data_IF_272360601297
#
_entry.id   IF_272360601297
#
_cell.length_a   1.000
_cell.length_b   1.000
_cell.length_c   1.000
_cell.angle_alpha   90.00
_cell.angle_beta   90.00
_cell.angle_gamma   90.00
#
_symmetry.space_group_name_H-M   'P 1'
#
loop_
_entity.id
_entity.type
_entity.pdbx_description
1 polymer ?
#
# COMPACT_ATOMS: atom_id res chain seq x y z
N UNK A 1 -40.88 -15.84 8.32
CA UNK A 1 -39.94 -15.74 9.55
C UNK A 1 -38.53 -16.92 8.32
N UNK A 2 -37.97 -16.46 8.29
CA UNK A 2 -36.87 -17.30 7.55
C UNK A 2 -36.68 -18.45 8.54
N UNK A 3 -36.23 -19.92 7.42
CA UNK A 3 -35.90 -21.26 8.50
C UNK A 3 -34.75 -20.92 8.93
N UNK A 4 -34.80 -21.73 9.92
CA UNK A 4 -33.17 -22.10 11.20
C UNK A 4 -32.15 -22.39 9.83
N UNK A 5 -32.23 -23.51 8.73
CA UNK A 5 -31.92 -23.77 8.05
C UNK A 5 -31.44 -23.00 7.08
N UNK A 6 -32.54 -21.86 6.51
CA UNK A 6 -32.36 -21.15 5.35
C UNK A 6 -31.18 -19.72 6.14
N UNK A 7 -31.01 -19.48 7.06
CA UNK A 7 -30.68 -18.59 8.14
C UNK A 7 -28.81 -19.52 8.10
N UNK A 8 -28.71 -20.68 8.47
CA UNK A 8 -27.26 -21.40 8.56
C UNK A 8 -26.76 -21.03 7.22
N UNK A 9 -27.45 -21.00 6.26
CA UNK A 9 -27.17 -21.37 4.59
C UNK A 9 -26.19 -19.66 4.27
N UNK A 10 -27.47 -19.00 4.36
CA UNK A 10 -26.94 -17.50 4.24
C UNK A 10 -25.77 -17.15 4.75
N UNK A 11 -25.96 -17.26 5.90
CA UNK A 11 -24.44 -17.19 6.69
C UNK A 11 -23.21 -17.98 6.17
N UNK A 12 -23.09 -18.85 5.99
CA UNK A 12 -22.05 -20.13 5.52
C UNK A 12 -21.66 -19.14 4.00
N UNK A 13 -22.94 -18.50 2.96
CA UNK A 13 -22.90 -17.94 1.89
C UNK A 13 -21.91 -16.57 2.06
N UNK A 14 -22.47 -15.70 2.88
CA UNK A 14 -21.40 -14.54 3.47
C UNK A 14 -20.54 -14.91 3.71
N UNK A 15 -19.78 -15.66 4.76
CA UNK A 15 -19.25 -16.01 5.54
C UNK A 15 -17.76 -16.74 4.03
N UNK A 16 -18.03 -17.58 3.25
CA UNK A 16 -17.21 -18.01 2.09
C UNK A 16 -16.90 -16.79 1.21
N UNK A 17 -18.16 -15.73 0.85
CA UNK A 17 -17.74 -14.36 -0.02
C UNK A 17 -16.45 -13.94 0.72
N UNK A 18 -16.67 -13.85 2.14
CA UNK A 18 -15.65 -13.03 3.06
C UNK A 18 -14.05 -13.77 2.85
N UNK A 19 -14.21 -14.84 2.94
CA UNK A 19 -13.07 -15.96 2.31
C UNK A 19 -12.17 -15.58 1.35
N UNK A 20 -13.39 -15.35 0.17
CA UNK A 20 -12.64 -15.29 -1.37
C UNK A 20 -12.28 -14.28 -1.21
N UNK A 21 -12.61 -13.02 -1.13
CA UNK A 21 -12.56 -11.39 -1.25
C UNK A 21 -11.01 -11.54 -0.44
N UNK A 22 -10.76 -12.08 1.31
CA UNK A 22 -9.67 -12.24 1.63
C UNK A 22 -8.52 -12.95 0.91
N UNK A 23 -8.72 -14.71 -0.11
CA UNK A 23 -7.73 -14.65 -0.92
C UNK A 23 -7.68 -14.11 -1.93
N UNK A 24 -8.12 -13.55 -2.86
CA UNK A 24 -7.57 -12.26 -3.93
C UNK A 24 -7.09 -11.49 -3.25
N UNK A 25 -7.48 -10.52 -1.98
CA UNK A 25 -6.49 -9.64 -1.48
C UNK A 25 -5.06 -9.97 -1.36
N UNK A 26 -4.87 -11.43 -0.55
CA UNK A 26 -3.56 -11.21 -0.20
C UNK A 26 -2.50 -12.40 -1.68
N UNK A 27 -3.69 -12.71 -2.20
CA UNK A 27 -2.93 -13.16 -3.74
C UNK A 27 -2.52 -11.53 -4.25
N UNK A 28 -3.30 -10.58 -4.34
CA UNK A 28 -2.59 -9.72 -5.12
C UNK A 28 -1.53 -8.86 -4.26
N UNK A 29 -1.92 -8.50 -3.05
CA UNK A 29 -0.42 -8.08 -1.96
C UNK A 29 0.81 -9.06 -2.38
N UNK A 30 0.51 -10.43 -2.09
CA UNK A 30 1.05 -11.51 -2.13
C UNK A 30 2.05 -11.41 -3.38
N UNK A 31 1.59 -11.04 -5.04
CA UNK A 31 2.09 -10.75 -6.11
C UNK A 31 3.13 -9.21 -5.85
N UNK A 32 2.58 -8.43 -5.00
CA UNK A 32 3.07 -7.47 -5.36
C UNK A 32 4.22 -7.21 -4.19
N UNK A 33 4.03 -7.72 -3.94
CA UNK A 33 5.56 -8.04 -2.28
C UNK A 33 6.72 -8.92 -3.07
N UNK A 34 6.58 -9.88 -4.06
CA UNK A 34 6.65 -11.08 -4.39
C UNK A 34 7.87 -10.71 -5.73
N UNK A 35 7.03 -9.30 -6.55
CA UNK A 35 7.36 -8.63 -7.61
C UNK A 35 8.09 -7.32 -7.30
N UNK A 36 8.28 -6.79 -5.61
CA UNK A 36 8.65 -5.82 -4.88
C UNK A 36 8.88 -6.07 -3.44
N UNK A 37 9.98 -6.61 -3.42
CA UNK A 37 10.34 -7.69 -2.09
C UNK A 37 10.65 -6.28 -1.48
N UNK A 38 11.16 -5.31 -1.31
CA UNK A 38 11.46 -4.32 -0.01
C UNK A 38 10.40 -3.44 0.15
N UNK A 39 8.92 -3.37 -0.43
CA UNK A 39 7.77 -2.99 0.63
C UNK A 39 7.41 -3.65 1.86
N UNK A 40 8.60 -4.61 2.16
CA UNK A 40 8.33 -5.27 3.38
C UNK A 40 9.09 -4.60 4.73
N UNK A 41 9.95 -3.39 4.01
CA UNK A 41 11.77 -3.04 5.28
C UNK A 41 10.92 -1.61 5.25
N UNK A 42 10.02 -0.87 4.79
CA UNK A 42 9.58 0.42 5.67
C UNK A 42 8.94 0.76 6.95
N UNK A 43 10.04 0.12 7.61
CA UNK A 43 9.53 -0.06 9.00
C UNK A 43 9.71 1.40 9.94
N UNK A 44 9.59 2.57 9.15
CA UNK A 44 9.93 4.06 9.91
C UNK A 44 9.26 5.05 8.91
N UNK A 45 8.09 4.83 7.97
CA UNK A 45 7.49 6.06 6.95
C UNK A 45 5.83 5.49 8.09
N UNK A 46 5.61 6.78 8.56
CA UNK A 46 4.05 6.72 9.06
C UNK A 46 3.21 6.99 8.14
N UNK A 47 3.48 6.80 6.90
CA UNK A 47 1.61 6.22 5.60
C UNK A 47 2.09 5.01 5.13
N UNK A 48 3.46 3.97 5.65
CA UNK A 48 3.95 2.76 4.61
C UNK A 48 4.64 1.97 5.38
N UNK A 49 3.31 1.59 6.69
CA UNK A 49 3.45 0.12 6.74
C UNK A 49 2.42 -1.32 5.76
N UNK A 50 2.78 -0.57 4.56
CA UNK A 50 1.37 -0.81 3.66
C UNK A 50 1.43 -2.44 3.21
N UNK A 51 2.72 -3.19 2.80
CA UNK A 51 2.62 -4.41 2.38
C UNK A 51 2.05 -5.72 3.50
N UNK A 52 2.92 -5.80 4.23
CA UNK A 52 2.69 -6.57 5.29
C UNK A 52 1.54 -6.12 6.37
N UNK A 53 0.99 -4.95 6.65
CA UNK A 53 -0.48 -5.11 7.01
C UNK A 53 -1.03 -5.21 6.42
N UNK A 54 -1.05 -5.27 5.09
CA UNK A 54 -2.37 -5.35 4.40
C UNK A 54 -2.16 -7.09 4.10
N UNK A 55 -1.08 -7.89 4.39
CA UNK A 55 -1.11 -9.50 4.21
C UNK A 55 -1.82 -9.54 5.61
N UNK A 56 -1.40 -9.00 6.55
CA UNK A 56 -2.11 -9.36 7.52
C UNK A 56 -3.56 -8.92 7.97
N UNK A 57 -3.86 -8.43 7.30
CA UNK A 57 -5.23 -7.84 7.20
C UNK A 57 -5.98 -8.70 6.91
N UNK A 58 -5.65 -9.40 5.57
CA UNK A 58 -6.14 -10.31 4.37
C UNK A 58 -5.74 -11.97 5.21
N UNK A 59 -5.24 -12.17 5.90
CA UNK A 59 -4.88 -13.34 6.95
C UNK A 59 -6.03 -12.99 7.68
N UNK A 60 -6.14 -11.71 8.72
CA UNK A 60 -7.15 -11.68 9.28
C UNK A 60 -8.50 -11.99 9.33
N UNK A 61 -8.96 -11.54 8.32
CA UNK A 61 -10.04 -11.56 7.40
C UNK A 61 -10.50 -13.16 6.72
N UNK A 62 -9.63 -14.16 6.69
CA UNK A 62 -9.37 -15.67 6.22
C UNK A 62 -9.72 -16.10 7.44
N UNK A 63 -8.92 -15.69 8.25
CA UNK A 63 -9.46 -16.33 9.52
C UNK A 63 -10.98 -16.56 9.92
N UNK A 64 -10.95 -15.30 10.13
CA UNK A 64 -12.50 -14.55 10.10
C UNK A 64 -13.88 -15.18 9.80
N UNK A 65 -13.74 -15.21 8.93
CA UNK A 65 -14.39 -16.39 7.46
C UNK A 65 -14.32 -17.52 7.75
N UNK A 66 -13.37 -18.33 8.48
CA UNK A 66 -13.31 -20.05 8.70
C UNK A 66 -14.16 -20.52 10.22
N UNK A 67 -13.52 -18.96 11.25
CA UNK A 67 -14.19 -19.23 12.77
C UNK A 67 -15.55 -18.71 12.32
N UNK A 68 -16.28 -17.93 11.60
CA UNK A 68 -17.93 -17.69 10.99
C UNK A 68 -18.53 -18.87 10.28
N UNK A 69 -18.27 -19.73 9.76
CA UNK A 69 -18.59 -20.90 8.93
C UNK A 69 -18.66 -21.90 10.23
N UNK A 70 -17.21 -22.39 11.19
CA UNK A 70 -17.42 -23.09 12.28
C UNK A 70 -18.16 -22.88 13.50
N UNK A 71 -18.26 -21.24 14.25
CA UNK A 71 -19.40 -21.26 14.54
C UNK A 71 -20.28 -21.69 14.47
N UNK A 72 -20.99 -21.06 12.98
CA UNK A 72 -22.39 -21.01 12.97
C UNK A 72 -22.86 -22.76 12.80
N UNK A 73 -21.90 -23.61 11.93
CA UNK A 73 -22.07 -25.39 11.87
C UNK A 73 -21.93 -25.66 13.41
N UNK A 74 -21.39 -25.42 14.24
CA UNK A 74 -20.84 -26.11 15.69
C UNK A 74 -22.17 -25.00 16.75
N UNK A 75 -22.77 -24.22 16.23
CA UNK A 75 -23.92 -23.03 16.93
C UNK A 75 -22.98 -22.80 18.29
N UNK A 76 -21.85 -22.67 17.88
CA UNK A 76 -21.00 -21.57 19.22
C UNK A 76 -21.29 -19.98 18.88
N UNK A 77 -22.40 -20.03 19.79
CA UNK A 77 -23.18 -18.49 20.00
C UNK A 77 -21.88 -17.61 20.56
N UNK A 78 -21.12 -17.78 21.64
CA UNK A 78 -20.07 -16.81 22.22
C UNK A 78 -19.13 -16.61 21.05
N UNK A 79 -18.82 -17.91 20.11
CA UNK A 79 -17.94 -17.31 19.20
C UNK A 79 -17.96 -16.28 18.40
N UNK A 80 -19.90 -16.87 18.02
CA UNK A 80 -20.32 -15.36 16.79
C UNK A 80 -20.46 -14.45 17.23
N UNK A 81 -20.65 -14.04 18.87
CA UNK A 81 -20.80 -12.95 19.42
C UNK A 81 -19.21 -12.33 18.97
N UNK A 82 -18.18 -12.89 19.27
CA UNK A 82 -16.92 -12.34 19.31
C UNK A 82 -16.86 -11.46 18.20
N UNK A 83 -17.07 -12.68 16.85
CA UNK A 83 -17.00 -12.66 15.64
C UNK A 83 -17.72 -11.18 15.47
N UNK A 84 -18.39 -10.83 15.77
CA UNK A 84 -20.09 -9.71 15.18
C UNK A 84 -19.04 -8.39 15.61
N UNK A 85 -18.81 -8.36 16.71
CA UNK A 85 -17.95 -7.21 17.22
C UNK A 85 -16.86 -6.80 16.55
N UNK A 86 -15.67 -7.86 16.04
CA UNK A 86 -14.33 -7.50 15.52
C UNK A 86 -14.89 -7.33 14.03
N UNK A 87 -15.91 -7.58 13.46
CA UNK A 87 -16.38 -7.28 12.24
C UNK A 87 -17.43 -5.91 12.42
N UNK A 88 -18.05 -5.77 13.14
CA UNK A 88 -18.34 -4.32 13.28
C UNK A 88 -16.93 -3.36 13.79
N UNK A 89 -16.30 -3.54 13.86
CA UNK A 89 -15.01 -2.35 14.65
C UNK A 89 -14.37 -2.16 12.95
N UNK A 90 -14.48 -3.56 12.52
CA UNK A 90 -13.59 -3.35 11.02
C UNK A 90 -14.47 -2.95 9.84
N UNK A 91 -15.25 -2.51 9.87
CA UNK A 91 -16.50 -1.85 9.04
C UNK A 91 -16.38 -0.26 9.91
N UNK A 92 -16.19 -0.31 10.64
CA UNK A 92 -15.51 1.36 10.98
C UNK A 92 -14.81 1.95 10.65
N UNK A 93 -13.78 1.02 10.77
CA UNK A 93 -12.05 1.21 10.10
C UNK A 93 -12.22 1.37 9.10
N UNK A 94 -13.16 0.31 7.88
CA UNK A 94 -13.05 0.50 6.76
C UNK A 94 -13.67 1.80 5.92
N UNK A 95 -14.42 2.34 6.43
CA UNK A 95 -15.36 3.50 6.60
C UNK A 95 -14.04 4.72 6.57
N UNK A 96 -13.55 5.09 7.79
CA UNK A 96 -12.70 5.94 8.28
C UNK A 96 -11.72 5.84 7.43
N UNK A 97 -10.97 4.65 6.84
CA UNK A 97 -10.18 4.59 6.08
C UNK A 97 -9.84 5.54 4.36
N UNK A 98 -11.11 4.97 3.73
CA UNK A 98 -11.53 5.28 2.94
C UNK A 98 -12.36 6.61 2.63
N UNK A 99 -13.04 7.48 3.60
CA UNK A 99 -12.85 8.80 3.80
C UNK A 99 -11.86 9.00 4.26
N UNK A 100 -10.75 9.09 4.74
CA UNK A 100 -9.66 9.89 4.21
C UNK A 100 -8.86 9.57 2.68
N UNK A 101 -9.02 8.47 2.62
CA UNK A 101 -8.71 8.18 1.16
C UNK A 101 -9.00 9.35 0.12
N UNK A 102 -10.43 9.43 0.28
CA UNK A 102 -11.07 9.95 -0.39
C UNK A 102 -10.76 11.52 -0.19
N UNK A 103 -10.57 12.15 1.31
CA UNK A 103 -10.53 13.90 1.36
C UNK A 103 -8.84 13.55 1.20
N UNK A 104 -7.95 13.06 1.21
CA UNK A 104 -6.70 13.46 1.12
C UNK A 104 -6.29 12.93 -0.48
N UNK A 105 -7.01 12.72 -1.39
CA UNK A 105 -6.77 12.00 -2.57
C UNK A 105 -5.59 13.08 -3.12
N UNK A 106 -5.33 14.42 -3.43
CA UNK A 106 -4.64 15.03 -3.86
C UNK A 106 -3.79 16.35 -3.53
N UNK A 107 -3.20 16.04 -2.28
CA UNK A 107 -2.10 16.92 -1.17
C UNK A 107 -1.41 15.86 -0.26
N UNK A 108 -0.16 15.65 -1.42
CA UNK A 108 1.01 15.83 -0.34
C UNK A 108 1.21 16.69 0.48
N UNK A 109 1.49 16.84 1.57
CA UNK A 109 1.24 17.72 2.64
C UNK A 109 2.88 18.80 2.25
N UNK A 110 2.94 20.06 2.42
CA UNK A 110 4.55 20.79 2.25
C UNK A 110 5.18 19.74 3.37
N UNK A 111 4.36 19.37 4.92
CA UNK A 111 5.41 18.43 5.43
C UNK A 111 5.83 16.95 5.24
N UNK A 112 4.87 16.46 4.11
CA UNK A 112 5.15 14.91 3.53
C UNK A 112 6.21 15.50 2.18
N UNK A 113 6.41 16.19 1.73
CA UNK A 113 7.53 16.72 0.87
C UNK A 113 8.79 16.84 1.44
N UNK A 114 8.92 17.35 2.40
CA UNK A 114 9.79 17.83 3.12
C UNK A 114 10.63 16.68 4.03
N UNK A 115 9.35 15.92 4.57
CA UNK A 115 10.41 14.38 5.04
C UNK A 115 10.70 13.53 3.79
N UNK A 116 10.03 13.70 3.00
CA UNK A 116 11.04 12.59 1.38
C UNK A 116 12.42 13.77 1.78
N UNK A 117 12.15 15.16 1.27
CA UNK A 117 13.27 15.59 0.54
C UNK A 117 14.58 15.73 2.22
N UNK A 118 14.15 15.43 3.14
CA UNK A 118 15.30 15.32 4.44
C UNK A 118 15.64 14.03 4.46
N UNK A 119 14.81 13.14 4.10
CA UNK A 119 15.65 11.80 4.60
C UNK A 119 16.25 11.45 3.12
N UNK A 120 16.33 11.93 2.03
CA UNK A 120 17.40 11.79 0.75
C UNK A 120 18.59 12.36 1.25
N UNK A 121 17.91 13.87 1.39
CA UNK A 121 19.47 14.51 1.94
C UNK A 121 20.15 14.35 3.41
N UNK A 122 19.85 13.61 3.75
CA UNK A 122 20.39 13.03 5.39
C UNK A 122 20.93 11.93 5.60
N UNK A 123 20.00 10.49 4.56
CA UNK A 123 20.00 9.39 5.13
C UNK A 123 20.44 8.38 4.00
N UNK A 124 19.88 9.07 2.57
CA UNK A 124 20.01 8.33 1.34
C UNK A 124 21.58 8.43 1.03
N UNK A 125 22.34 6.84 1.29
CA UNK A 125 23.65 6.35 1.02
C UNK A 125 24.78 6.08 2.00
N UNK A 126 23.83 6.52 3.51
CA UNK A 126 23.84 6.28 4.60
C UNK A 126 23.11 4.96 5.01
N UNK A 127 22.17 5.32 5.37
CA UNK A 127 20.99 4.00 5.90
C UNK A 127 20.49 3.41 4.32
N UNK A 128 20.82 2.10 4.46
CA UNK A 128 20.70 1.32 3.03
C UNK A 128 18.88 0.95 3.48
N UNK A 129 18.40 0.80 4.36
CA UNK A 129 16.86 1.05 4.49
C UNK A 129 15.63 2.42 3.94
N UNK A 130 16.89 3.31 4.08
CA UNK A 130 15.80 4.37 3.06
C UNK A 130 16.20 4.05 1.78
N UNK A 131 18.16 3.63 1.52
CA UNK A 131 18.78 4.10 -0.11
C UNK A 131 17.76 2.98 -1.00
N UNK A 132 17.72 2.01 -0.11
CA UNK A 132 16.93 0.69 -0.97
C UNK A 132 15.49 1.39 -0.88
N UNK A 133 14.36 2.06 -0.24
CA UNK A 133 13.23 2.19 -0.14
C UNK A 133 12.95 3.24 -1.33
N UNK A 134 14.10 4.00 -1.09
CA UNK A 134 14.05 5.78 -2.56
C UNK A 134 13.78 5.10 -3.85
N UNK A 135 15.34 3.99 -4.05
CA UNK A 135 15.60 3.57 -5.11
C UNK A 135 14.26 2.82 -5.87
N UNK A 136 13.84 1.68 -5.10
CA UNK A 136 12.70 1.06 -5.23
C UNK A 136 11.72 1.82 -6.17
N UNK A 137 11.23 2.82 -4.99
CA UNK A 137 9.82 3.36 -5.10
C UNK A 137 10.16 4.45 -6.28
N UNK A 138 11.21 4.86 -7.34
CA UNK A 138 11.67 5.06 -7.96
C UNK A 138 11.68 4.26 -9.36
N UNK A 139 12.05 2.72 -9.22
CA UNK A 139 12.02 1.85 -10.44
C UNK A 139 10.57 1.49 -10.37
N UNK A 140 9.82 1.51 -9.24
CA UNK A 140 8.65 0.78 -9.44
C UNK A 140 7.79 1.55 -9.97
N UNK A 141 7.57 2.94 -9.57
CA UNK A 141 6.43 4.20 -10.21
C UNK A 141 7.66 5.01 -11.81
N UNK A 142 8.18 4.60 -11.76
CA UNK A 142 8.76 5.00 -13.53
C UNK A 142 9.29 6.31 -13.11
N UNK A 143 9.78 6.86 -12.18
CA UNK A 143 9.78 8.29 -11.38
C UNK A 143 11.77 8.52 -11.51
N UNK A 144 11.60 9.38 -11.33
CA UNK A 144 13.21 10.02 -11.05
C UNK A 144 13.12 11.15 -9.94
N UNK A 145 13.89 11.15 -9.14
CA UNK A 145 13.76 12.57 -7.97
C UNK A 145 12.73 12.31 -6.62
N UNK A 146 12.65 12.66 -5.35
CA UNK A 146 12.20 12.66 -4.40
C UNK A 146 11.89 14.44 -3.52
N UNK A 147 12.02 15.21 -4.79
CA UNK A 147 12.02 16.50 -4.42
C UNK A 147 10.55 17.63 -4.56
N UNK A 148 9.65 16.69 -5.13
CA UNK A 148 8.55 17.68 -5.34
C UNK A 148 8.18 18.33 -6.63
N UNK A 149 10.25 19.03 -7.36
CA UNK A 149 10.53 19.77 -7.82
C UNK A 149 11.42 19.01 -9.22
N UNK A 150 10.55 18.81 -10.51
CA UNK A 150 10.94 18.06 -11.66
C UNK A 150 12.48 18.45 -11.69
N UNK A 151 12.71 20.24 -11.95
CA UNK A 151 14.22 20.29 -12.02
C UNK A 151 15.11 20.01 -10.74
N UNK A 152 14.95 19.92 -9.69
CA UNK A 152 16.09 19.61 -8.65
C UNK A 152 16.40 18.18 -8.51
N UNK A 153 17.69 18.42 -8.12
CA UNK A 153 18.75 17.28 -7.96
C UNK A 153 18.78 17.03 -6.97
N UNK A 154 18.40 16.59 -5.52
CA UNK A 154 18.63 16.53 -4.34
C UNK A 154 19.84 15.41 -4.12
N UNK A 155 20.09 14.52 -5.06
CA UNK A 155 20.93 13.45 -4.75
C UNK A 155 22.19 13.81 -4.31
N UNK A 156 22.67 15.57 -5.17
CA UNK A 156 23.97 16.13 -5.29
C UNK A 156 24.20 16.62 -3.53
N UNK A 157 23.22 16.66 -2.57
CA UNK A 157 23.10 16.83 -1.22
C UNK A 157 23.12 15.70 -0.55
N UNK A 158 22.86 14.62 -0.92
CA UNK A 158 23.19 13.31 0.09
C UNK A 158 24.26 12.50 0.90
N UNK A 159 24.47 12.31 1.63
CA UNK A 159 25.79 11.11 1.55
C UNK A 159 26.57 10.43 0.60
N UNK A 160 25.35 9.71 0.07
CA UNK A 160 25.64 8.94 -1.09
C UNK A 160 26.53 9.60 -1.82
N UNK A 161 25.94 10.61 -2.61
CA UNK A 161 26.57 11.37 -3.80
C UNK A 161 28.16 11.58 -3.09
N UNK A 162 28.85 11.89 -1.58
CA UNK A 162 29.99 12.02 -1.53
C UNK A 162 30.64 10.65 -1.27
N UNK A 163 29.87 9.53 -1.22
CA UNK A 163 30.10 8.24 -1.00
C UNK A 163 31.26 8.19 -2.85
N UNK A 164 29.79 8.03 -3.36
CA UNK A 164 30.47 7.37 -5.14
C UNK A 164 30.78 8.08 -5.82
N UNK A 165 31.78 9.54 -5.30
CA UNK A 165 32.43 10.39 -6.32
C UNK A 165 33.73 10.75 -5.22
N UNK A 166 33.60 9.86 -4.13
CA UNK A 166 35.23 10.60 -3.10
C UNK A 166 36.40 10.43 -3.85
N UNK A 167 36.64 9.49 -4.68
CA UNK A 167 38.09 8.78 -5.99
C UNK A 167 37.59 10.00 -7.27
N UNK A 168 36.60 9.98 -7.64
CA UNK A 168 36.43 10.54 -8.67
C UNK A 168 37.32 11.44 -9.70
N UNK A 169 37.89 11.28 -10.28
CA UNK A 169 38.85 12.73 -10.81
C UNK A 169 38.15 13.39 -12.16
N UNK A 170 37.28 12.49 -13.03
CA UNK A 170 36.29 13.08 -14.08
C UNK A 170 35.18 13.18 -14.03
N UNK A 171 34.22 13.15 -15.17
CA UNK A 171 32.71 13.40 -14.91
C UNK A 171 32.15 12.53 -13.57
N UNK A 172 31.64 13.33 -12.73
CA UNK A 172 30.86 12.54 -11.27
C UNK A 172 29.49 12.15 -11.45
N UNK A 173 29.51 10.67 -10.68
CA UNK A 173 27.86 10.60 -10.67
C UNK A 173 27.17 11.52 -10.18
N UNK A 174 26.02 11.64 -10.62
CA UNK A 174 24.65 12.73 -10.06
C UNK A 174 24.09 11.97 -9.52
N UNK A 175 23.35 10.74 -10.61
CA UNK A 175 21.82 10.35 -10.37
C UNK A 175 22.58 8.96 -10.15
N UNK A 176 21.48 8.20 -9.16
CA UNK A 176 21.71 6.33 -9.18
C UNK A 176 20.88 5.53 -10.44
N UNK A 177 21.07 4.76 -10.41
CA UNK A 177 20.74 3.48 -11.92
C UNK A 177 19.24 3.70 -11.76
N UNK A 178 18.23 3.88 -10.45
CA UNK A 178 17.07 3.23 -9.92
C UNK A 178 16.26 4.50 -10.91
N UNK A 179 16.83 5.75 -11.03
CA UNK A 179 16.58 6.71 -11.96
C UNK A 179 16.43 7.05 -13.32
N UNK A 180 17.38 5.70 -14.17
CA UNK A 180 18.16 5.98 -15.51
C UNK A 180 16.72 4.52 -16.28
N UNK A 181 16.25 5.10 -17.44
CA UNK A 181 15.66 4.52 -17.97
C UNK A 181 16.35 3.15 -18.63
N UNK A 182 17.86 3.53 -18.76
CA UNK A 182 19.07 2.75 -18.93
C UNK A 182 19.86 2.60 -18.49
N UNK A 183 20.37 1.83 -17.57
CA UNK A 183 22.02 2.18 -16.53
C UNK A 183 23.04 2.41 -17.58
N UNK A 184 24.05 3.62 -16.85
CA UNK A 184 24.88 3.93 -17.64
C UNK A 184 25.25 5.49 -17.65
N UNK A 185 26.54 5.69 -18.29
CA UNK A 185 26.92 7.31 -18.33
C UNK A 185 26.55 7.77 -18.19
N UNK A 186 25.28 8.19 -19.51
CA UNK A 186 24.95 9.10 -19.84
C UNK A 186 23.39 9.98 -19.49
N UNK A 187 23.05 8.87 -18.48
CA UNK A 187 22.30 8.89 -17.17
C UNK A 187 23.13 9.31 -16.21
N UNK A 188 23.55 8.62 -15.65
CA UNK A 188 24.66 8.97 -14.29
C UNK A 188 25.13 10.25 -14.16
N UNK A 189 25.90 10.78 -15.50
CA UNK A 189 27.00 11.93 -15.34
C UNK A 189 26.13 12.75 -16.41
N UNK A 190 24.83 12.84 -15.91
CA UNK A 190 23.98 14.27 -16.13
C UNK A 190 23.69 15.31 -16.03
N UNK A 191 24.19 16.42 -16.02
CA UNK A 191 24.63 17.77 -14.91
C UNK A 191 23.37 18.48 -14.58
N UNK A 192 22.13 18.47 -15.06
CA UNK A 192 20.82 18.26 -14.34
C UNK A 192 19.57 17.78 -15.19
N UNK A 193 18.61 17.41 -14.48
CA UNK A 193 17.52 16.87 -14.11
C UNK A 193 16.67 16.91 -15.33
N UNK A 194 16.55 18.10 -15.94
CA UNK A 194 15.51 18.79 -16.57
C UNK A 194 15.98 18.12 -17.74
N UNK A 195 17.21 18.50 -18.25
CA UNK A 195 18.23 18.12 -19.58
C UNK A 195 17.77 16.65 -19.83
N UNK A 196 18.39 15.47 -18.74
CA UNK A 196 18.29 14.63 -18.66
C UNK A 196 16.56 13.47 -18.98
N UNK A 197 16.05 14.60 -18.53
CA UNK A 197 14.59 14.51 -19.34
C UNK A 197 14.49 14.52 -20.48
N UNK A 198 14.48 16.07 -20.95
CA UNK A 198 14.47 16.59 -22.68
C UNK A 198 15.19 15.27 -23.29
N UNK A 199 16.20 14.65 -23.10
CA UNK A 199 17.14 13.98 -23.60
C UNK A 199 16.70 12.48 -23.81
N UNK A 200 16.01 12.52 -22.64
CA UNK A 200 15.37 10.55 -22.26
C UNK A 200 16.30 9.76 -21.34
N UNK A 201 17.04 10.39 -20.47
CA UNK A 201 17.76 9.23 -19.83
C UNK A 201 17.57 8.86 -18.90
N UNK A 202 16.49 9.53 -18.35
CA UNK A 202 15.95 9.41 -16.75
C UNK A 202 14.32 9.39 -16.99
N UNK A 203 13.56 8.81 -15.82
CA UNK A 203 11.99 8.92 -15.75
C UNK A 203 11.60 10.46 -15.99
N UNK A 204 9.95 10.43 -16.72
CA UNK A 204 9.65 11.99 -17.11
C UNK A 204 8.94 12.39 -15.84
N UNK A 205 8.53 11.99 -14.57
CA UNK A 205 8.10 12.42 -13.08
C UNK A 205 9.13 12.28 -12.48
N UNK A 206 9.19 13.21 -11.49
CA UNK A 206 9.36 13.35 -10.12
C UNK A 206 8.52 12.41 -9.37
N UNK A 207 9.03 11.55 -8.55
CA UNK A 207 8.23 10.38 -7.97
C UNK A 207 6.85 11.18 -6.61
N UNK A 208 7.58 12.19 -6.35
CA UNK A 208 5.98 12.83 -5.23
C UNK A 208 5.38 13.52 -6.49
N UNK A 209 5.62 14.03 -7.49
CA UNK A 209 4.73 14.50 -8.54
C UNK A 209 3.96 12.91 -9.54
N UNK A 210 4.37 12.16 -9.22
CA UNK A 210 3.76 11.12 -9.89
C UNK A 210 2.81 10.48 -8.94
N UNK A 211 2.92 10.53 -7.86
CA UNK A 211 2.53 9.99 -6.73
C UNK A 211 1.08 10.85 -6.51
N UNK A 212 1.58 12.08 -6.75
CA UNK A 212 0.09 13.00 -6.67
C UNK A 212 -0.53 13.45 -7.80
N UNK A 213 -0.11 12.37 -8.87
CA UNK A 213 -0.78 12.58 -10.09
C UNK A 213 -1.42 11.02 -10.41
N UNK A 214 -1.27 10.22 -9.53
CA UNK A 214 -1.85 8.81 -9.55
C UNK A 214 -3.48 8.66 -10.72
N UNK A 215 -3.28 7.76 -11.80
CA UNK A 215 -4.35 7.64 -12.37
C UNK A 215 -5.83 7.31 -11.67
N UNK A 216 -6.74 8.61 -11.90
CA UNK A 216 -8.47 8.54 -11.22
C UNK A 216 -8.59 7.10 -11.65
N UNK A 217 -8.48 6.55 -12.17
CA UNK A 217 -8.95 4.94 -12.60
C UNK A 217 -8.26 3.93 -11.76
N UNK A 218 -7.10 4.02 -11.15
CA UNK A 218 -6.91 3.07 -10.19
C UNK A 218 -7.06 3.43 -8.68
N UNK A 219 -7.51 4.92 -8.27
CA UNK A 219 -8.00 5.15 -7.10
C UNK A 219 -9.33 5.56 -7.09
N UNK A 220 -10.42 5.12 -8.11
CA UNK A 220 -11.62 4.66 -8.59
C UNK A 220 -11.75 2.79 -7.94
N UNK A 221 -10.55 2.37 -8.49
CA UNK A 221 -11.03 1.22 -8.44
C UNK A 221 -10.64 0.56 -6.81
N UNK A 222 -9.51 1.49 -6.39
CA UNK A 222 -9.27 1.32 -4.54
C UNK A 222 -10.63 1.35 -3.97
N UNK A 223 -11.09 2.41 -4.27
CA UNK A 223 -12.49 2.59 -3.44
C UNK A 223 -13.60 2.10 -3.84
N UNK A 224 -14.08 1.53 -5.04
CA UNK A 224 -14.61 0.43 -5.31
C UNK A 224 -14.40 -0.89 -4.37
N UNK A 225 -12.96 -1.26 -4.43
CA UNK A 225 -12.89 -2.35 -3.31
C UNK A 225 -13.54 -2.47 -2.44
N UNK A 226 -12.70 -1.36 -1.82
CA UNK A 226 -13.31 -0.69 -0.02
C UNK A 226 -14.58 -0.72 -0.13
N UNK A 227 -15.70 -0.51 -0.70
CA UNK A 227 -16.69 -0.31 -0.60
C UNK A 227 -17.53 -2.26 -0.36
N UNK A 228 -16.78 -2.44 -1.53
CA UNK A 228 -17.19 -4.14 -1.55
C UNK A 228 -17.32 -4.99 -0.09
N UNK A 229 -16.07 -4.49 0.23
CA UNK A 229 -15.42 -5.38 1.03
C UNK A 229 -16.04 -4.81 2.49
N UNK A 230 -16.49 -3.53 2.76
CA UNK A 230 -17.17 -3.17 3.42
C UNK A 230 -18.70 -3.26 3.54
N UNK A 231 -19.10 -3.27 2.41
CA UNK A 231 -20.77 -4.67 2.35
C UNK A 231 -20.97 -5.79 2.70
N UNK A 232 -19.77 -6.51 2.03
CA UNK A 232 -19.73 -8.29 2.37
C UNK A 232 -19.18 -7.97 3.80
N UNK A 233 -18.70 -7.50 4.43
CA UNK A 233 -18.64 -7.66 6.28
C UNK A 233 -19.63 -7.21 7.09
N UNK A 234 -20.68 -5.88 6.69
CA UNK A 234 -21.51 -6.15 6.93
C UNK A 234 -22.73 -6.78 7.28
N UNK A 235 -23.32 -7.46 5.55
CA UNK A 235 -23.90 -8.56 5.26
C UNK A 235 -23.65 -9.45 6.20
N UNK A 236 -22.31 -10.03 6.49
CA UNK A 236 -21.99 -11.07 7.68
C UNK A 236 -22.05 -10.82 8.94
N UNK A 237 -22.15 -9.25 9.66
CA UNK A 237 -22.25 -8.93 10.75
C UNK A 237 -23.96 -8.64 10.73
N UNK A 238 -24.89 -9.04 9.28
CA UNK A 238 -25.99 -8.82 9.63
C UNK A 238 -27.22 -10.07 9.71
N UNK A 239 -26.21 -11.13 8.70
CA UNK A 239 -26.70 -12.55 9.17
C UNK A 239 -26.45 -13.33 10.24
N UNK A 240 -25.44 -12.98 10.59
CA UNK A 240 -24.79 -13.63 11.85
C UNK A 240 -25.42 -12.76 13.53
N UNK A 241 -25.67 -11.62 13.30
CA UNK A 241 -27.05 -11.41 14.44
C UNK A 241 -28.23 -12.01 14.08
N UNK A 242 -28.99 -11.90 12.52
CA UNK A 242 -30.15 -13.07 12.71
C UNK A 242 -29.97 -14.25 13.27
N UNK A 243 -28.88 -15.09 12.89
CA UNK A 243 -29.08 -16.12 13.51
C UNK A 243 -28.39 -16.48 15.16
N UNK A 244 -27.95 -15.40 15.88
CA UNK A 244 -27.86 -15.23 17.57
C UNK A 244 -29.02 -14.92 17.99
N UNK A 245 -29.61 -13.96 17.16
CA UNK A 245 -31.13 -13.78 17.92
C UNK A 245 -32.40 -15.11 17.78
N UNK A 246 -32.05 -16.36 16.67
CA UNK A 246 -32.87 -16.94 16.25
C UNK A 246 -33.16 -17.79 17.39
N UNK A 247 -34.38 -18.68 17.72
CA UNK A 247 -34.73 -19.53 18.96
C UNK A 247 -33.18 -20.57 18.72
N UNK A 248 -32.57 -21.02 20.08
CA UNK A 248 -31.61 -22.05 20.08
C UNK A 248 -32.89 -22.90 19.61
N UNK A 249 -32.15 -24.03 19.04
CA UNK A 249 -32.66 -25.36 18.69
C UNK A 249 -31.70 -26.57 19.64
#
# INVERSE_FOLDING_TARGET
MLSSEAIRHIVIVTYSANILLGIISLTFYGITIATNPYLTVGESFTFKGGGLIKIFSSLANITIGILGIVGVVQNWRILLKIIVCILACAVVTNVVILVMHLTNRNTLTKSDINEYREKLTKQYGEDEGVTSFLNNGQEEELCCGWSGDEKENLFLQSPWYKLVNANVTGKKTTLPDSCCLEPGPKCQQAENLKEAREKKYVHKYDCLTKISNKDAFYDLMISLWAVFTSLCQAMCVASTMVSIMGPAE
#
